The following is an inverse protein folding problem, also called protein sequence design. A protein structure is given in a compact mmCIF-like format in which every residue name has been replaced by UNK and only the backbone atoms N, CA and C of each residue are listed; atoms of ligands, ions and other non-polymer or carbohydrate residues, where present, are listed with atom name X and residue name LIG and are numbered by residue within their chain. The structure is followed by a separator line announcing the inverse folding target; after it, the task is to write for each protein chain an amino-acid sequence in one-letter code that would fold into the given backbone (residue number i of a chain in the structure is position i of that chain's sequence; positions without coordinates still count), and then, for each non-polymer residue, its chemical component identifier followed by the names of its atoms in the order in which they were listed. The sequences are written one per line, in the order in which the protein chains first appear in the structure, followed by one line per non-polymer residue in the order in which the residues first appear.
data_IF_339190019684
#
_entry.id   IF_339190019684
#
_cell.length_a   1.000
_cell.length_b   1.000
_cell.length_c   1.000
_cell.angle_alpha   90.00
_cell.angle_beta   90.00
_cell.angle_gamma   90.00
#
_symmetry.space_group_name_H-M   'P 1'
#
loop_
_entity.id
_entity.type
_entity.pdbx_description
1 polymer ?
#
# COMPACT_ATOMS: atom_id res chain seq x y z
N UNK A 1 -17.86 42.80 -17.32
CA UNK A 1 -18.21 41.79 -16.54
C UNK A 1 -17.55 40.99 -17.28
N UNK A 2 -16.91 39.84 -16.88
CA UNK A 2 -16.31 38.77 -17.57
C UNK A 2 -17.36 37.73 -17.69
N UNK A 3 -16.43 36.91 -19.00
CA UNK A 3 -17.56 35.90 -19.94
C UNK A 3 -18.08 34.48 -18.71
N UNK A 4 -16.91 34.29 -17.84
CA UNK A 4 -17.19 33.77 -16.76
C UNK A 4 -18.23 33.46 -15.46
N UNK A 5 -18.39 35.27 -15.25
CA UNK A 5 -19.46 35.54 -14.20
C UNK A 5 -20.88 35.54 -15.17
N UNK A 6 -21.08 35.39 -16.35
CA UNK A 6 -22.46 35.40 -17.36
C UNK A 6 -22.12 34.07 -17.37
N UNK A 7 -21.40 33.11 -17.78
CA UNK A 7 -21.51 31.32 -17.59
C UNK A 7 -22.26 30.87 -16.28
N UNK A 8 -22.01 31.59 -14.87
CA UNK A 8 -22.27 31.37 -13.65
C UNK A 8 -23.58 31.83 -13.71
N UNK A 9 -23.88 32.64 -13.81
CA UNK A 9 -25.22 33.40 -13.43
C UNK A 9 -26.03 32.57 -14.55
N UNK A 10 -26.32 32.02 -15.73
CA UNK A 10 -27.18 31.12 -16.47
C UNK A 10 -26.77 30.11 -16.28
N UNK A 11 -26.16 29.41 -16.16
CA UNK A 11 -25.85 27.90 -15.21
C UNK A 11 -26.84 27.92 -13.63
N UNK A 12 -27.02 28.87 -12.73
CA UNK A 12 -27.69 29.37 -11.79
C UNK A 12 -29.49 29.65 -12.24
N UNK A 13 -29.22 30.10 -13.19
CA UNK A 13 -31.01 30.28 -13.82
C UNK A 13 -31.15 28.78 -14.67
N UNK A 14 -30.73 28.52 -15.11
CA UNK A 14 -31.02 26.99 -15.89
C UNK A 14 -31.31 25.85 -14.78
N UNK A 15 -30.05 25.81 -13.48
CA UNK A 15 -30.53 24.96 -12.31
C UNK A 15 -31.76 24.97 -11.47
N UNK A 16 -32.16 26.42 -11.69
CA UNK A 16 -33.78 26.52 -11.27
C UNK A 16 -34.76 26.00 -11.81
N UNK A 17 -35.00 25.57 -13.07
CA UNK A 17 -35.53 25.04 -13.56
C UNK A 17 -35.49 23.71 -14.26
N UNK A 18 -34.52 22.90 -13.25
CA UNK A 18 -34.58 21.46 -13.61
C UNK A 18 -35.59 20.95 -12.47
N UNK A 19 -36.89 20.67 -12.80
CA UNK A 19 -37.97 20.16 -11.67
C UNK A 19 -38.05 18.69 -12.28
N UNK A 20 -38.04 17.84 -11.50
CA UNK A 20 -37.87 16.79 -12.06
C UNK A 20 -39.65 16.33 -12.29
N UNK A 21 -40.12 15.71 -13.28
CA UNK A 21 -41.45 15.63 -13.30
C UNK A 21 -41.93 14.05 -12.42
N UNK A 22 -43.41 15.33 -11.47
CA UNK A 22 -43.64 13.99 -11.02
C UNK A 22 -44.29 13.21 -11.31
N UNK A 23 -44.78 12.98 -12.68
CA UNK A 23 -45.06 11.62 -12.98
C UNK A 23 -44.07 10.51 -13.08
N UNK A 24 -42.87 10.88 -13.32
CA UNK A 24 -41.49 9.18 -13.24
C UNK A 24 -41.42 8.71 -11.55
N UNK A 25 -41.94 9.53 -10.87
CA UNK A 25 -42.30 9.39 -9.54
C UNK A 25 -43.58 8.24 -9.06
N UNK A 26 -44.61 8.70 -9.79
CA UNK A 26 -45.83 8.06 -9.55
C UNK A 26 -45.76 6.80 -10.24
N UNK A 27 -45.39 6.91 -11.55
CA UNK A 27 -44.83 5.57 -12.56
C UNK A 27 -43.68 4.69 -11.99
N UNK A 28 -43.19 4.93 -11.06
CA UNK A 28 -42.15 4.07 -10.45
C UNK A 28 -42.63 3.30 -9.67
N UNK A 29 -43.29 3.94 -8.64
CA UNK A 29 -44.67 3.14 -7.61
C UNK A 29 -45.63 2.60 -7.95
N UNK A 30 -46.46 2.49 -9.46
CA UNK A 30 -47.00 2.21 -10.16
C UNK A 30 -46.71 0.74 -10.83
N UNK A 31 -45.25 0.67 -11.36
CA UNK A 31 -45.23 -0.58 -11.56
C UNK A 31 -44.50 -1.55 -10.30
N UNK A 32 -43.85 -0.72 -9.03
CA UNK A 32 -43.49 -1.44 -8.07
C UNK A 32 -44.43 -2.33 -7.19
N UNK A 33 -45.86 -1.47 -7.28
CA UNK A 33 -47.24 -1.82 -6.65
C UNK A 33 -47.51 -3.36 -7.42
N UNK A 34 -47.57 -2.77 -8.81
CA UNK A 34 -48.68 -4.09 -9.87
C UNK A 34 -47.01 -5.16 -9.42
N UNK A 35 -46.24 -4.97 -9.61
CA UNK A 35 -44.86 -6.29 -9.54
C UNK A 35 -44.92 -6.90 -8.11
N UNK A 36 -44.94 -6.13 -7.03
CA UNK A 36 -45.64 -6.90 -5.68
C UNK A 36 -46.91 -7.69 -5.49
N UNK A 37 -47.86 -7.51 -5.90
CA UNK A 37 -49.25 -7.57 -6.26
C UNK A 37 -49.22 -9.03 -6.99
N UNK A 38 -48.58 -8.69 -8.15
CA UNK A 38 -48.16 -10.25 -9.28
C UNK A 38 -47.76 -11.40 -7.90
N UNK A 39 -46.69 -10.78 -7.78
CA UNK A 39 -46.06 -12.16 -6.98
C UNK A 39 -46.57 -12.24 -5.57
N UNK A 40 -48.00 -11.69 -5.29
CA UNK A 40 -48.64 -12.28 -4.39
C UNK A 40 -50.07 -13.14 -5.15
N UNK A 41 -50.14 -13.21 -6.16
CA UNK A 41 -51.67 -13.63 -6.46
C UNK A 41 -50.84 -14.60 -7.22
N UNK A 42 -49.62 -15.16 -7.55
CA UNK A 42 -49.27 -16.50 -7.92
C UNK A 42 -48.25 -16.84 -7.23
N UNK A 43 -48.83 -17.74 -6.18
CA UNK A 43 -48.02 -19.17 -5.64
C UNK A 43 -48.90 -19.07 -4.67
N UNK A 44 -48.83 -20.74 -4.32
CA UNK A 44 -49.38 -21.55 -3.10
C UNK A 44 -47.81 -21.98 -2.60
N UNK A 45 -48.49 -20.98 -0.85
CA UNK A 45 -47.69 -22.34 0.15
C UNK A 45 -46.98 -21.05 1.44
N UNK A 46 -47.57 -21.31 2.55
CA UNK A 46 -47.48 -20.96 3.73
C UNK A 46 -47.76 -19.14 3.95
N UNK A 47 -49.00 -19.08 4.63
CA UNK A 47 -49.40 -18.66 5.81
C UNK A 47 -47.85 -18.17 7.12
N UNK A 48 -47.53 -17.34 6.30
CA UNK A 48 -45.93 -16.75 7.88
C UNK A 48 -46.09 -15.46 8.77
N UNK A 49 -47.10 -14.74 8.07
CA UNK A 49 -47.55 -13.25 8.50
C UNK A 49 -48.58 -12.81 8.84
N UNK A 50 -49.40 -14.03 9.97
CA UNK A 50 -50.16 -13.41 10.66
C UNK A 50 -49.34 -12.96 12.13
N UNK A 51 -49.50 -11.70 12.29
CA UNK A 51 -48.97 -11.15 13.73
C UNK A 51 -48.91 -11.89 14.85
N UNK A 52 -47.80 -11.00 15.88
CA UNK A 52 -47.58 -10.35 16.72
C UNK A 52 -46.46 -9.74 16.82
N UNK A 53 -46.90 -7.63 16.86
CA UNK A 53 -46.40 -6.70 16.25
C UNK A 53 -45.07 -6.57 17.58
N UNK A 54 -44.78 -7.42 18.49
CA UNK A 54 -44.10 -7.02 19.68
C UNK A 54 -42.57 -8.12 19.21
N UNK A 55 -42.13 -8.95 18.60
CA UNK A 55 -40.49 -9.08 18.23
C UNK A 55 -40.07 -8.25 16.98
N UNK A 56 -41.09 -7.32 16.21
CA UNK A 56 -40.79 -6.66 15.57
C UNK A 56 -39.82 -5.94 15.81
N UNK A 57 -40.31 -4.88 16.61
CA UNK A 57 -39.11 -3.79 17.32
C UNK A 57 -37.93 -4.72 17.94
N UNK A 58 -37.67 -6.03 18.35
CA UNK A 58 -36.59 -6.58 19.09
C UNK A 58 -35.92 -7.28 17.84
N UNK A 59 -36.85 -7.95 16.89
CA UNK A 59 -36.01 -8.45 15.09
C UNK A 59 -35.17 -6.96 14.56
N UNK A 60 -35.68 -6.11 14.86
CA UNK A 60 -35.39 -4.47 13.85
C UNK A 60 -34.43 -4.25 14.88
N UNK A 61 -34.39 -4.08 15.84
CA UNK A 61 -32.90 -3.77 17.57
C UNK A 61 -31.40 -5.03 16.87
N UNK A 62 -32.48 -6.07 16.64
CA UNK A 62 -30.77 -7.13 16.36
C UNK A 62 -30.51 -6.66 15.05
N UNK A 63 -31.60 -6.05 13.68
CA UNK A 63 -31.05 -6.17 12.67
C UNK A 63 -30.65 -4.97 12.99
N UNK A 64 -30.48 -3.98 13.27
CA UNK A 64 -29.75 -2.78 13.09
C UNK A 64 -28.40 -2.90 14.26
N UNK A 65 -28.69 -3.50 14.88
CA UNK A 65 -27.28 -4.14 15.83
C UNK A 65 -26.34 -4.91 15.14
N UNK A 66 -27.26 -5.69 14.02
CA UNK A 66 -26.46 -7.08 12.99
C UNK A 66 -25.55 -5.95 12.02
N UNK A 67 -26.48 -4.55 11.45
CA UNK A 67 -26.04 -4.08 10.57
C UNK A 67 -24.89 -2.53 11.19
N UNK A 68 -24.88 -2.67 12.03
CA UNK A 68 -24.32 -2.14 13.16
C UNK A 68 -23.02 -2.87 13.91
N UNK A 69 -23.22 -3.69 13.58
CA UNK A 69 -22.00 -4.53 14.34
C UNK A 69 -21.43 -5.27 13.24
N UNK A 70 -21.64 -4.99 12.25
CA UNK A 70 -20.93 -6.36 10.93
C UNK A 70 -20.89 -5.67 10.16
N UNK A 71 -19.39 -4.76 10.71
CA UNK A 71 -18.51 -3.78 9.77
C UNK A 71 -17.38 -3.27 10.69
N UNK A 72 -16.78 -4.32 11.56
CA UNK A 72 -15.53 -3.97 11.71
C UNK A 72 -14.34 -4.34 10.76
N UNK A 73 -14.44 -3.15 9.94
CA UNK A 73 -13.24 -3.83 8.90
C UNK A 73 -12.20 -4.15 9.72
N UNK A 74 -11.37 -5.24 8.90
CA UNK A 74 -10.32 -5.84 9.48
C UNK A 74 -9.08 -4.87 9.45
N UNK A 75 -9.57 -3.83 8.33
CA UNK A 75 -7.97 -2.83 8.61
C UNK A 75 -8.47 -1.98 8.53
N UNK A 76 -7.92 -0.95 9.81
CA UNK A 76 -7.91 0.48 9.91
C UNK A 76 -6.86 0.96 9.30
N UNK A 77 -7.54 2.36 8.46
CA UNK A 77 -6.70 3.33 7.69
C UNK A 77 -6.45 4.34 8.81
N UNK A 78 -4.81 4.04 8.76
CA UNK A 78 -3.77 5.25 9.48
C UNK A 78 -3.44 6.48 8.60
N UNK A 79 -3.30 6.57 7.92
CA UNK A 79 -2.91 7.53 6.96
C UNK A 79 -3.53 7.99 5.88
N UNK A 80 -3.40 8.73 5.19
CA UNK A 80 -3.73 9.20 4.01
C UNK A 80 -2.97 10.38 3.04
N UNK A 81 -1.80 10.53 2.23
CA UNK A 81 -1.26 11.28 1.50
C UNK A 81 -1.88 11.48 0.09
N UNK A 82 -2.09 12.87 0.06
CA UNK A 82 -3.03 13.37 -0.93
C UNK A 82 -2.21 14.73 -2.08
N UNK A 83 -2.16 14.57 -2.69
CA UNK A 83 -1.20 15.79 -3.68
C UNK A 83 -1.58 16.22 -5.06
N UNK A 84 -3.66 16.40 -4.64
CA UNK A 84 -4.39 16.81 -5.42
C UNK A 84 -4.52 15.55 -6.76
N UNK A 85 -3.75 14.74 -7.47
CA UNK A 85 -3.87 13.84 -8.40
C UNK A 85 -3.47 12.46 -7.82
N UNK A 86 -2.86 12.39 -6.72
CA UNK A 86 -1.99 11.30 -6.44
C UNK A 86 -2.72 10.93 -5.35
N UNK A 87 -3.10 9.71 -4.82
CA UNK A 87 -3.49 9.39 -3.08
C UNK A 87 -2.81 8.07 -2.94
N UNK A 88 -2.00 8.29 -1.78
CA UNK A 88 -1.76 6.59 -1.16
C UNK A 88 -1.93 6.64 0.50
N UNK A 89 -2.96 5.69 0.52
CA UNK A 89 -3.31 5.28 1.84
C UNK A 89 -2.36 4.25 2.40
N UNK A 90 -2.18 4.29 3.52
CA UNK A 90 -1.59 3.27 4.41
C UNK A 90 -2.79 2.96 5.27
N UNK A 91 -3.13 1.51 5.64
CA UNK A 91 -4.00 0.90 6.34
C UNK A 91 -3.17 -0.20 6.95
N UNK A 92 -3.12 -0.39 8.06
CA UNK A 92 -2.81 -1.36 8.96
C UNK A 92 -3.82 -2.82 9.71
N UNK A 93 -3.68 -4.05 9.75
CA UNK A 93 -4.49 -5.26 10.40
C UNK A 93 -3.02 -5.74 11.57
N UNK A 94 -3.63 -5.08 12.75
CA UNK A 94 -3.11 -5.62 13.80
C UNK A 94 -3.07 -7.06 14.34
N UNK A 95 -3.87 -7.60 13.96
CA UNK A 95 -4.22 -8.69 14.29
C UNK A 95 -3.49 -10.02 12.91
N UNK A 96 -2.91 -9.72 12.01
CA UNK A 96 -2.27 -10.57 11.27
C UNK A 96 -0.32 -10.42 11.54
N UNK A 97 0.08 -10.94 12.80
CA UNK A 97 1.15 -10.59 12.77
C UNK A 97 1.55 -12.02 13.14
N UNK A 98 3.28 -12.04 12.33
CA UNK A 98 3.67 -13.33 12.64
C UNK A 98 4.39 -13.42 13.82
N UNK A 99 4.48 -14.51 14.30
CA UNK A 99 5.33 -15.11 15.49
C UNK A 99 6.79 -14.56 15.58
N UNK A 100 7.46 -15.10 16.53
CA UNK A 100 9.11 -14.86 16.40
C UNK A 100 9.51 -15.70 15.38
N UNK A 101 9.66 -16.92 16.16
CA UNK A 101 9.96 -18.06 14.89
C UNK A 101 9.69 -18.20 13.95
N UNK A 102 8.09 -18.09 13.09
CA UNK A 102 7.74 -17.51 12.10
C UNK A 102 8.87 -16.66 11.53
N UNK A 103 8.86 -15.22 11.87
CA UNK A 103 9.50 -14.54 11.29
C UNK A 103 11.16 -14.87 11.22
N UNK A 104 11.65 -15.30 11.99
CA UNK A 104 13.05 -15.83 11.91
C UNK A 104 12.98 -17.06 10.49
N UNK A 105 12.28 -17.66 10.96
CA UNK A 105 12.22 -18.71 9.56
C UNK A 105 11.54 -18.12 8.15
N UNK A 106 10.76 -17.26 8.29
CA UNK A 106 10.34 -16.44 6.65
C UNK A 106 11.63 -15.80 6.31
N UNK A 107 12.87 -14.83 7.19
CA UNK A 107 13.62 -14.22 7.22
C UNK A 107 15.33 -15.07 6.40
N UNK A 108 15.06 -16.18 7.33
CA UNK A 108 16.25 -17.18 6.81
C UNK A 108 15.78 -17.90 5.48
N UNK A 109 14.45 -17.89 5.14
CA UNK A 109 14.47 -18.85 3.71
C UNK A 109 14.54 -17.73 2.82
N UNK A 110 14.08 -16.57 2.57
CA UNK A 110 14.17 -15.25 1.88
C UNK A 110 15.94 -15.43 1.59
N UNK A 111 16.64 -14.70 2.62
CA UNK A 111 17.64 -14.52 2.40
C UNK A 111 18.58 -16.05 1.87
N UNK A 112 18.17 -17.27 2.15
CA UNK A 112 18.87 -18.03 1.43
C UNK A 112 18.32 -18.51 0.17
N UNK A 113 17.59 -17.85 -0.61
CA UNK A 113 17.11 -17.86 -1.93
C UNK A 113 17.83 -16.60 -2.59
N UNK A 114 17.74 -15.82 -2.25
CA UNK A 114 18.43 -14.63 -2.24
C UNK A 114 20.32 -14.53 -2.39
N UNK A 115 20.76 -15.68 -1.63
CA UNK A 115 22.27 -15.67 -1.96
C UNK A 115 22.39 -17.01 -3.21
N UNK A 116 20.86 -17.62 -3.46
CA UNK A 116 21.44 -18.06 -4.53
C UNK A 116 21.35 -17.73 -6.21
N UNK A 117 20.89 -15.83 -6.03
CA UNK A 117 20.68 -15.43 -6.94
C UNK A 117 21.78 -14.62 -7.07
N UNK A 118 22.37 -14.29 -8.58
CA UNK A 118 23.51 -13.96 -9.30
C UNK A 118 23.15 -11.88 -9.01
N UNK A 119 24.18 -11.28 -9.08
CA UNK A 119 24.22 -9.61 -8.73
C UNK A 119 23.19 -8.89 -9.69
N UNK A 120 22.32 -8.87 -9.24
CA UNK A 120 20.83 -8.25 -10.63
C UNK A 120 19.82 -9.01 -10.79
N UNK A 121 19.87 -10.09 -10.31
CA UNK A 121 18.33 -11.23 -10.63
C UNK A 121 17.74 -10.89 -9.30
N UNK A 122 16.55 -11.51 -9.79
CA UNK A 122 15.20 -11.52 -8.75
C UNK A 122 14.38 -12.98 -8.86
N UNK A 123 13.94 -13.24 -7.59
CA UNK A 123 12.64 -14.57 -8.20
C UNK A 123 11.48 -14.15 -7.21
N UNK A 124 10.42 -14.75 -7.65
CA UNK A 124 9.66 -14.88 -6.54
C UNK A 124 9.40 -15.68 -5.57
N UNK A 125 9.09 -16.21 -4.45
CA UNK A 125 9.30 -16.86 -3.32
C UNK A 125 7.79 -17.49 -2.64
N UNK A 126 7.33 -18.31 -2.90
CA UNK A 126 5.92 -18.71 -2.24
C UNK A 126 6.79 -18.69 -0.51
N UNK A 127 5.72 -18.22 0.40
CA UNK A 127 5.84 -18.18 1.68
C UNK A 127 4.63 -18.46 2.38
N UNK A 128 4.41 -20.17 3.17
CA UNK A 128 3.44 -20.71 3.45
C UNK A 128 3.06 -19.83 4.65
N UNK A 129 4.27 -19.12 5.50
CA UNK A 129 3.73 -18.50 6.71
C UNK A 129 2.57 -17.46 6.24
N UNK A 130 2.93 -16.46 5.65
CA UNK A 130 2.22 -15.42 4.92
C UNK A 130 0.95 -16.05 4.82
N UNK A 131 0.77 -17.31 3.82
CA UNK A 131 -0.70 -17.30 3.59
C UNK A 131 -1.32 -17.75 4.66
N UNK A 132 -0.91 -18.37 6.00
CA UNK A 132 -1.86 -18.80 7.21
C UNK A 132 -2.27 -17.35 7.74
N UNK A 133 -1.68 -16.68 7.58
CA UNK A 133 -1.83 -15.38 7.95
C UNK A 133 -2.70 -14.22 7.46
N UNK A 134 -3.09 -14.77 6.19
CA UNK A 134 -3.55 -13.99 5.09
C UNK A 134 -2.97 -13.07 4.58
N UNK A 135 -1.75 -12.93 4.72
CA UNK A 135 -1.01 -11.93 3.73
C UNK A 135 -0.82 -11.86 2.30
N UNK A 136 -0.24 -11.60 1.43
CA UNK A 136 0.52 -12.56 0.39
C UNK A 136 1.22 -12.96 0.04
N UNK A 137 1.06 -13.71 -0.09
CA UNK A 137 2.15 -15.52 0.19
C UNK A 137 3.19 -14.92 -0.87
N UNK A 138 3.20 -14.51 -1.87
CA UNK A 138 4.27 -14.71 -2.83
C UNK A 138 5.24 -13.34 -2.76
N UNK A 139 6.30 -13.36 -2.35
CA UNK A 139 7.50 -11.96 -2.59
C UNK A 139 8.20 -11.87 -3.71
N UNK A 140 8.50 -10.72 -4.03
CA UNK A 140 9.65 -10.93 -4.62
C UNK A 140 10.72 -10.72 -4.04
N UNK A 141 12.03 -11.73 -4.50
CA UNK A 141 13.20 -11.21 -3.54
C UNK A 141 14.45 -10.94 -4.77
N UNK A 142 15.15 -9.97 -3.99
CA UNK A 142 16.28 -9.44 -5.69
C UNK A 142 17.56 -9.49 -4.84
N UNK A 143 18.21 -9.64 -5.42
CA UNK A 143 19.88 -9.50 -5.54
C UNK A 143 20.34 -8.37 -5.85
N UNK A 144 20.22 -7.03 -4.86
CA UNK A 144 20.73 -5.90 -5.87
C UNK A 144 22.00 -6.03 -6.44
N UNK A 145 22.23 -5.28 -7.25
CA UNK A 145 23.31 -4.28 -7.41
C UNK A 145 23.97 -3.45 -6.51
N UNK A 146 24.77 -3.49 -6.02
CA UNK A 146 25.36 -1.98 -4.70
C UNK A 146 26.21 -0.97 -5.12
N UNK A 147 26.15 -0.38 -4.87
CA UNK A 147 27.10 0.88 -5.53
C UNK A 147 27.31 1.52 -4.41
N UNK A 148 28.78 1.79 -4.30
CA UNK A 148 29.24 2.79 -3.21
C UNK A 148 29.71 4.39 -3.69
N UNK A 149 29.44 4.09 -4.91
CA UNK A 149 29.85 5.62 -5.35
C UNK A 149 28.53 6.54 -5.92
N UNK A 150 27.89 6.99 -5.24
CA UNK A 150 26.28 7.97 -5.63
C UNK A 150 26.23 8.42 -7.11
N UNK A 151 27.60 9.33 -7.64
CA UNK A 151 27.34 9.41 -8.84
C UNK A 151 27.42 8.26 -9.90
N UNK A 152 27.58 7.04 -9.51
CA UNK A 152 27.89 5.65 -10.18
C UNK A 152 26.45 5.13 -10.09
N UNK A 153 25.81 5.25 -9.16
CA UNK A 153 24.35 4.85 -8.85
C UNK A 153 23.22 5.66 -9.41
N UNK A 154 23.58 7.12 -9.03
CA UNK A 154 22.77 8.29 -9.91
C UNK A 154 22.40 7.87 -11.71
N UNK A 155 24.06 7.33 -12.28
CA UNK A 155 24.13 7.22 -13.85
C UNK A 155 23.06 5.77 -14.32
N UNK A 156 22.66 5.04 -13.01
CA UNK A 156 21.89 3.63 -13.19
C UNK A 156 20.63 3.62 -13.38
N UNK A 157 19.98 4.92 -12.81
CA UNK A 157 19.09 5.17 -12.57
C UNK A 157 18.08 5.51 -13.77
N UNK A 158 16.76 5.10 -14.14
CA UNK A 158 16.04 5.31 -15.18
C UNK A 158 15.71 6.49 -14.62
N UNK A 159 15.86 7.58 -16.19
CA UNK A 159 15.62 8.86 -16.42
C UNK A 159 16.87 9.32 -15.96
N UNK A 160 18.35 8.88 -15.10
CA UNK A 160 19.53 9.37 -15.33
C UNK A 160 19.49 10.50 -13.90
N UNK A 161 20.78 11.25 -14.11
CA UNK A 161 20.59 11.82 -12.46
C UNK A 161 20.18 13.38 -12.79
N UNK A 162 20.09 13.12 -11.27
CA UNK A 162 19.40 14.43 -11.05
C UNK A 162 17.79 14.18 -10.74
N UNK A 163 17.50 13.14 -11.13
CA UNK A 163 15.91 12.74 -10.84
C UNK A 163 15.61 12.53 -9.45
N UNK A 164 16.51 12.17 -8.23
CA UNK A 164 16.43 11.75 -7.00
C UNK A 164 16.55 12.92 -6.36
N UNK A 165 16.36 13.58 -5.31
CA UNK A 165 16.72 14.08 -4.43
C UNK A 165 17.62 13.84 -2.94
N UNK A 166 18.52 14.07 -3.02
CA UNK A 166 19.44 13.99 -2.17
C UNK A 166 19.63 14.80 -0.71
N UNK A 167 19.76 14.19 0.23
CA UNK A 167 19.79 14.72 1.63
C UNK A 167 21.04 15.06 1.50
N UNK A 168 21.08 16.93 1.54
CA UNK A 168 22.39 17.63 1.52
C UNK A 168 23.26 17.67 3.05
N UNK A 169 22.53 17.33 4.08
CA UNK A 169 22.73 17.24 5.61
C UNK A 169 22.17 15.85 6.12
N UNK A 170 23.10 14.98 6.96
CA UNK A 170 22.73 14.16 7.94
C UNK A 170 22.95 14.30 8.91
N UNK A 171 22.35 13.75 9.38
CA UNK A 171 22.84 13.34 11.09
C UNK A 171 24.11 13.25 11.70
N UNK A 172 24.51 13.65 12.69
CA UNK A 172 25.99 13.50 13.21
C UNK A 172 26.16 11.76 12.97
N UNK A 173 27.36 11.67 12.29
CA UNK A 173 28.02 10.23 12.29
C UNK A 173 27.44 9.42 11.01
N UNK A 174 26.33 9.75 10.60
CA UNK A 174 25.81 9.13 9.05
C UNK A 174 26.49 9.29 7.86
N UNK A 175 27.18 8.48 7.10
CA UNK A 175 27.39 8.75 6.03
C UNK A 175 26.82 7.78 4.88
N UNK A 176 26.80 8.41 3.72
CA UNK A 176 26.53 7.66 2.53
C UNK A 176 27.37 6.00 2.26
N UNK A 177 26.52 5.01 2.05
CA UNK A 177 27.02 3.30 2.29
C UNK A 177 27.37 2.52 1.01
N UNK A 178 26.00 2.97 0.61
CA UNK A 178 25.61 1.93 -0.51
C UNK A 178 24.05 2.54 -1.35
N UNK A 179 23.87 2.68 -2.77
CA UNK A 179 22.71 2.90 -3.67
C UNK A 179 22.84 1.66 -4.31
N UNK A 180 21.15 1.01 -4.21
CA UNK A 180 20.48 0.45 -5.07
C UNK A 180 19.14 0.89 -6.03
N UNK A 181 19.33 -0.10 -7.01
CA UNK A 181 18.82 0.47 -8.36
C UNK A 181 17.29 -0.35 -7.74
N UNK A 182 17.14 -1.51 -6.95
CA UNK A 182 15.83 -2.15 -6.36
C UNK A 182 15.89 -2.44 -4.88
N UNK A 183 15.36 -2.86 -3.96
CA UNK A 183 14.71 -3.25 -2.83
C UNK A 183 14.94 -4.23 -3.02
N UNK A 184 15.69 -5.06 -1.67
CA UNK A 184 15.88 -6.92 -1.56
C UNK A 184 14.65 -7.28 -1.70
N UNK A 185 13.52 -6.84 -0.92
CA UNK A 185 12.56 -7.13 -1.33
C UNK A 185 11.18 -6.21 -1.71
N UNK A 186 10.39 -6.59 -2.75
CA UNK A 186 9.48 -6.33 -3.55
C UNK A 186 8.45 -6.78 -3.46
N UNK A 187 7.25 -5.95 -3.51
CA UNK A 187 6.06 -6.56 -4.22
C UNK A 187 5.89 -7.24 -5.30
N UNK A 188 4.66 -7.57 -5.69
CA UNK A 188 4.46 -8.71 -7.19
C UNK A 188 3.48 -7.83 -7.64
N UNK A 189 3.30 -7.82 -8.71
CA UNK A 189 2.12 -7.44 -9.77
C UNK A 189 1.31 -8.65 -9.74
N UNK A 190 -0.05 -8.04 -10.12
CA UNK A 190 -0.88 -9.27 -10.45
C UNK A 190 -0.79 -10.35 -11.58
N UNK A 191 -0.39 -9.75 -12.42
CA UNK A 191 0.30 -11.56 -13.55
C UNK A 191 1.21 -11.94 -12.72
N UNK A 192 2.37 -11.47 -12.25
CA UNK A 192 3.13 -12.28 -11.64
C UNK A 192 2.41 -13.29 -10.36
N UNK A 193 1.90 -12.35 -9.71
CA UNK A 193 1.16 -13.33 -8.88
C UNK A 193 -0.10 -14.49 -9.26
N UNK A 194 -0.57 -13.95 -10.57
CA UNK A 194 -1.58 -15.03 -10.92
C UNK A 194 -0.87 -16.10 -11.39
N UNK A 195 0.10 -16.22 -12.30
CA UNK A 195 1.02 -16.67 -12.90
C UNK A 195 1.99 -18.11 -12.46
N UNK A 196 1.97 -17.65 -11.24
CA UNK A 196 3.05 -18.51 -9.75
C UNK A 196 2.27 -18.82 -8.69
N UNK A 197 1.52 -18.28 -8.52
CA UNK A 197 0.80 -18.04 -6.77
C UNK A 197 0.33 -19.95 -6.75
N UNK A 198 -0.55 -20.33 -7.74
CA UNK A 198 -0.71 -22.31 -7.78
C UNK A 198 0.18 -23.17 -7.72
N UNK A 199 1.11 -22.50 -8.83
CA UNK A 199 2.18 -23.47 -9.46
C UNK A 199 3.32 -23.78 -7.94
N UNK A 200 3.89 -22.40 -7.16
CA UNK A 200 4.84 -22.17 -6.47
C UNK A 200 4.02 -23.30 -4.93
N UNK A 201 2.65 -22.78 -5.08
CA UNK A 201 2.39 -23.30 -3.73
C UNK A 201 2.10 -24.74 -3.79
N UNK A 202 2.07 -26.10 -4.60
CA UNK A 202 1.51 -26.72 -4.95
C UNK A 202 3.59 -27.55 -4.81
N UNK A 203 4.42 -26.77 -5.29
CA UNK A 203 5.49 -26.87 -5.31
C UNK A 203 6.45 -27.40 -3.79
N UNK A 204 5.81 -26.33 -3.02
CA UNK A 204 6.14 -25.84 -1.66
C UNK A 204 5.58 -27.32 -0.72
N UNK A 205 4.69 -27.90 -0.79
CA UNK A 205 4.10 -29.38 -0.38
C UNK A 205 5.55 -30.19 -0.78
N UNK A 206 5.80 -30.19 -1.85
CA UNK A 206 6.36 -31.44 -2.27
C UNK A 206 8.19 -31.66 -2.02
N UNK A 207 8.61 -30.30 -1.21
CA UNK A 207 9.55 -29.67 -0.97
C UNK A 207 10.03 -30.08 0.72
N UNK A 208 10.55 -30.73 1.10
CA UNK A 208 10.79 -30.92 3.07
C UNK A 208 11.25 -29.42 3.40
N UNK A 209 11.79 -28.64 2.65
CA UNK A 209 12.00 -27.41 3.31
C UNK A 209 10.86 -26.15 3.49
N UNK A 210 9.78 -26.86 2.60
CA UNK A 210 8.62 -26.14 2.54
C UNK A 210 8.81 -24.61 2.03
N UNK A 211 9.62 -24.05 0.86
CA UNK A 211 9.46 -23.13 -0.23
C UNK A 211 9.75 -23.60 -1.23
N UNK A 212 9.07 -22.90 -2.31
CA UNK A 212 9.11 -22.79 -3.60
C UNK A 212 9.28 -21.65 -4.11
N UNK A 213 10.02 -21.33 -5.03
CA UNK A 213 10.89 -20.48 -5.57
C UNK A 213 10.61 -20.79 -6.94
N UNK A 214 10.77 -19.27 -7.93
CA UNK A 214 11.43 -19.66 -9.10
C UNK A 214 11.62 -18.51 -9.25
N UNK A 215 13.05 -18.43 -10.30
CA UNK A 215 13.77 -17.03 -11.11
C UNK A 215 13.16 -16.37 -11.98
N UNK A 216 12.50 -14.79 -11.74
CA UNK A 216 11.76 -13.91 -12.71
C UNK A 216 13.17 -13.80 -14.01
N UNK A 217 12.16 -13.69 -15.26
CA UNK A 217 12.98 -13.51 -16.55
C UNK A 217 13.17 -11.52 -16.50
N UNK A 218 14.18 -11.17 -17.28
CA UNK A 218 14.71 -9.67 -17.03
C UNK A 218 13.28 -8.89 -17.42
N UNK A 219 12.46 -9.89 -18.55
CA UNK A 219 11.45 -9.16 -19.20
C UNK A 219 9.91 -8.74 -18.49
N UNK A 220 10.01 -9.39 -16.74
CA UNK A 220 8.80 -8.68 -16.25
C UNK A 220 9.65 -8.49 -15.32
N UNK A 221 10.74 -7.85 -14.81
CA UNK A 221 11.46 -6.90 -13.67
C UNK A 221 11.09 -5.42 -14.10
N UNK A 222 10.06 -5.31 -15.20
CA UNK A 222 10.09 -3.83 -15.85
C UNK A 222 8.72 -3.53 -16.29
N UNK A 223 8.09 -3.98 -15.45
CA UNK A 223 5.85 -3.65 -15.58
C UNK A 223 6.38 -2.22 -14.97
N UNK A 224 5.38 -1.34 -15.91
CA UNK A 224 5.23 0.08 -15.55
C UNK A 224 4.28 0.40 -14.30
N UNK A 225 3.39 -0.87 -13.73
CA UNK A 225 2.65 0.04 -12.52
C UNK A 225 3.21 -0.20 -11.09
N UNK A 226 2.63 0.55 -10.32
CA UNK A 226 3.00 0.99 -9.45
C UNK A 226 3.58 0.15 -8.00
N UNK A 227 3.06 -1.67 -8.39
CA UNK A 227 3.69 -2.28 -7.48
C UNK A 227 4.53 -3.02 -8.19
N UNK A 228 5.50 -3.14 -9.43
CA UNK A 228 6.00 -3.76 -10.89
C UNK A 228 7.49 -3.01 -10.40
N UNK A 229 7.05 -1.91 -10.31
CA UNK A 229 8.56 -0.85 -10.39
C UNK A 229 9.81 -1.18 -9.44
N UNK A 230 10.95 -0.86 -10.24
CA UNK A 230 12.02 -0.68 -9.46
C UNK A 230 12.21 0.28 -8.22
N UNK A 231 12.07 0.03 -6.70
CA UNK A 231 12.12 1.04 -6.14
C UNK A 231 13.64 1.20 -5.82
N UNK A 232 14.52 2.16 -6.20
CA UNK A 232 15.75 2.69 -6.15
C UNK A 232 15.66 2.91 -4.52
N UNK A 233 17.07 2.98 -3.64
CA UNK A 233 17.37 3.15 -2.45
C UNK A 233 18.67 3.87 -2.50
N UNK A 234 18.65 4.47 -1.48
CA UNK A 234 20.06 4.70 -0.49
C UNK A 234 20.16 4.72 0.43
N UNK A 235 20.86 3.91 1.44
CA UNK A 235 21.45 3.99 2.39
C UNK A 235 23.18 4.27 2.90
N UNK A 236 22.87 4.88 4.48
CA UNK A 236 23.21 5.81 5.22
C UNK A 236 24.20 5.12 6.60
N UNK A 237 25.07 4.84 6.82
CA UNK A 237 25.13 4.36 8.04
C UNK A 237 26.35 4.94 8.97
N UNK A 238 26.12 5.28 10.23
CA UNK A 238 26.73 5.46 11.09
C UNK A 238 28.07 4.60 11.55
N UNK A 239 29.04 4.83 12.69
CA UNK A 239 29.88 4.06 13.27
C UNK A 239 29.35 3.13 14.10
N UNK A 240 28.12 3.09 14.99
CA UNK A 240 27.81 2.14 15.58
C UNK A 240 26.90 1.13 14.69
N UNK A 241 27.20 1.37 13.19
CA UNK A 241 26.16 0.34 12.49
C UNK A 241 24.83 0.80 12.25
N UNK A 242 23.90 1.97 13.06
CA UNK A 242 22.95 2.11 12.68
C UNK A 242 22.69 2.49 11.38
N UNK A 243 21.38 3.15 10.23
CA UNK A 243 21.29 2.60 9.37
C UNK A 243 20.14 3.38 8.99
N UNK A 244 19.85 4.36 8.53
CA UNK A 244 19.16 5.21 7.69
C UNK A 244 18.91 5.03 6.00
N UNK A 245 18.25 4.56 5.79
CA UNK A 245 17.19 3.95 4.33
C UNK A 245 16.34 4.90 3.81
N UNK A 246 16.75 5.49 2.32
CA UNK A 246 15.85 6.60 1.50
C UNK A 246 15.73 6.08 0.39
N UNK A 247 14.07 5.93 0.62
CA UNK A 247 13.49 4.87 -0.92
C UNK A 247 12.74 6.27 -1.58
N UNK A 248 12.60 6.18 -3.20
CA UNK A 248 12.34 6.54 -4.06
C UNK A 248 11.14 5.52 -5.13
N UNK A 249 9.50 5.67 -4.82
CA UNK A 249 9.03 5.31 -5.67
C UNK A 249 8.47 6.48 -6.11
N UNK A 250 9.30 6.29 -7.71
CA UNK A 250 8.07 7.10 -8.75
C UNK A 250 6.61 6.29 -8.94
N UNK A 251 5.62 7.35 -9.04
CA UNK A 251 4.58 7.12 -9.29
C UNK A 251 4.14 7.15 -11.31
N UNK A 252 3.74 6.33 -11.97
CA UNK A 252 3.67 6.10 -13.43
C UNK A 252 2.85 7.38 -13.70
N UNK A 253 2.68 7.60 -15.04
CA UNK A 253 1.97 9.16 -15.61
C UNK A 253 0.34 8.31 -15.37
N UNK A 254 0.26 7.21 -15.96
CA UNK A 254 -1.06 6.37 -16.04
C UNK A 254 -1.90 6.33 -14.71
N UNK A 255 -0.64 5.94 -13.52
CA UNK A 255 -1.37 6.07 -12.31
C UNK A 255 -1.42 7.43 -11.17
N UNK A 256 -1.15 8.66 -11.88
CA UNK A 256 -1.33 9.89 -11.75
C UNK A 256 -2.79 10.07 -10.78
N UNK A 257 -4.35 9.25 -11.16
CA UNK A 257 -4.77 9.60 -11.02
C UNK A 257 -5.77 8.51 -10.00
N UNK A 258 -4.85 7.84 -9.34
CA UNK A 258 -5.32 6.75 -8.43
C UNK A 258 -4.98 6.87 -6.84
N UNK A 259 -5.77 6.18 -6.23
CA UNK A 259 -5.16 5.81 -4.74
C UNK A 259 -5.10 4.41 -5.00
N UNK A 260 -3.77 4.78 -4.28
CA UNK A 260 -3.07 3.08 -4.01
C UNK A 260 -3.12 2.87 -2.36
N UNK A 261 -2.94 1.61 -2.06
CA UNK A 261 -3.12 1.60 -0.37
C UNK A 261 -2.17 0.32 -0.43
N UNK A 262 -1.48 0.82 0.64
CA UNK A 262 -0.60 -0.15 0.94
C UNK A 262 -1.36 -0.63 2.43
N UNK A 263 -0.76 -2.02 2.69
CA UNK A 263 -1.27 -2.78 3.97
C UNK A 263 -0.19 -3.24 4.34
N UNK A 264 0.34 -2.31 5.66
CA UNK A 264 0.97 -2.80 6.52
C UNK A 264 0.66 -3.69 7.78
N UNK A 265 1.09 -4.40 8.14
CA UNK A 265 1.03 -5.21 9.52
C UNK A 265 1.69 -4.45 10.74
N UNK A 266 1.19 -4.38 12.21
CA UNK A 266 1.46 -4.15 13.57
C UNK A 266 2.14 -2.89 13.42
N UNK A 267 1.72 -1.68 12.77
CA UNK A 267 2.17 -0.35 12.98
C UNK A 267 0.52 0.21 14.39
N UNK A 268 1.82 0.62 15.06
CA UNK A 268 1.40 0.68 16.26
C UNK A 268 1.28 2.05 16.65
N UNK A 269 2.01 2.95 16.29
CA UNK A 269 1.86 4.85 16.44
C UNK A 269 2.50 5.11 14.39
N UNK A 270 1.21 6.50 14.95
CA UNK A 270 1.32 7.27 13.23
C UNK A 270 1.61 8.60 14.28
N UNK A 271 2.23 9.57 13.31
CA UNK A 271 1.72 10.71 13.63
C UNK A 271 2.07 11.99 12.44
N UNK A 272 1.21 13.09 12.63
CA UNK A 272 1.63 14.08 10.98
C UNK A 272 2.68 14.82 11.58
N UNK A 273 3.56 14.98 10.52
CA UNK A 273 4.52 15.77 10.41
C UNK A 273 4.84 17.02 9.44
N UNK A 274 5.30 18.47 9.59
CA UNK A 274 5.00 19.13 8.57
C UNK A 274 6.55 19.05 7.98
N UNK A 275 6.70 18.69 6.88
CA UNK A 275 8.29 19.06 5.92
C UNK A 275 8.03 20.05 5.51
N UNK A 276 8.61 21.26 6.09
CA UNK A 276 8.75 22.36 4.92
C UNK A 276 7.56 23.03 4.20
N UNK A 277 6.15 23.14 4.87
CA UNK A 277 4.99 23.24 4.49
C UNK A 277 4.67 21.52 3.35
N UNK A 278 4.73 20.39 3.35
CA UNK A 278 4.88 19.42 3.14
C UNK A 278 3.82 18.59 4.36
N UNK A 279 3.00 18.01 3.86
CA UNK A 279 2.15 16.70 4.80
C UNK A 279 2.99 15.85 4.83
N UNK A 280 3.38 14.79 6.11
CA UNK A 280 4.35 13.50 5.90
C UNK A 280 3.70 12.77 6.89
N UNK A 281 4.10 11.64 7.09
CA UNK A 281 3.55 11.29 8.29
C UNK A 281 4.87 10.20 8.69
N UNK A 282 4.96 9.88 9.91
CA UNK A 282 6.18 9.63 10.88
C UNK A 282 4.89 8.04 11.08
N UNK A 283 5.54 7.04 11.02
CA UNK A 283 4.92 5.79 11.72
C UNK A 283 5.96 5.03 12.54
N UNK A 284 5.79 3.79 13.61
CA UNK A 284 6.43 2.82 13.90
C UNK A 284 5.70 1.92 13.90
N UNK A 285 6.57 0.45 13.55
CA UNK A 285 6.13 -1.03 13.35
C UNK A 285 7.29 -1.70 14.13
N UNK A 286 6.64 -2.32 15.33
CA UNK A 286 7.43 -3.00 16.12
C UNK A 286 7.24 -4.64 15.72
N UNK A 287 6.32 -4.91 15.01
CA UNK A 287 6.35 -6.10 14.23
C UNK A 287 6.91 -5.93 12.54
N UNK A 288 7.59 -5.48 12.41
CA UNK A 288 8.42 -5.21 11.19
C UNK A 288 9.40 -6.31 10.61
N UNK A 289 8.40 -7.76 10.09
CA UNK A 289 9.16 -9.56 9.90
C UNK A 289 10.25 -9.21 8.75
N UNK A 290 9.78 -8.42 8.10
CA UNK A 290 11.76 -7.88 6.99
C UNK A 290 12.69 -7.02 7.73
N UNK A 291 12.44 -6.68 8.65
CA UNK A 291 13.42 -5.92 9.87
C UNK A 291 14.39 -7.06 10.50
N UNK A 292 15.95 -6.73 10.55
CA UNK A 292 16.53 -7.98 11.37
C UNK A 292 16.31 -7.29 12.58
N UNK A 293 15.59 -6.31 13.41
CA UNK A 293 15.39 -5.66 14.84
C UNK A 293 13.85 -5.99 14.85
N UNK A 294 13.48 -6.67 14.19
CA UNK A 294 11.30 -6.58 14.33
C UNK A 294 11.10 -5.69 14.27
N UNK A 295 11.66 -4.60 14.11
CA UNK A 295 11.31 -3.48 14.34
C UNK A 295 11.33 -2.39 13.06
N UNK A 296 10.84 -1.38 13.10
CA UNK A 296 10.97 -0.23 11.98
C UNK A 296 10.21 1.03 11.47
N UNK A 297 10.83 2.03 11.80
CA UNK A 297 10.29 3.19 11.96
C UNK A 297 10.61 4.20 10.30
N UNK A 298 9.58 4.85 9.86
CA UNK A 298 9.35 5.38 8.29
C UNK A 298 8.68 6.89 8.67
N UNK A 299 9.25 8.15 7.85
CA UNK A 299 8.84 8.83 7.74
C UNK A 299 8.39 8.86 6.13
N UNK A 300 7.40 9.49 5.46
CA UNK A 300 6.47 8.98 4.09
C UNK A 300 5.94 10.44 3.75
N UNK A 301 6.27 11.06 3.03
CA UNK A 301 5.90 12.02 2.22
C UNK A 301 5.63 12.06 0.51
N UNK A 302 5.09 12.84 -0.05
CA UNK A 302 4.62 13.03 -1.36
C UNK A 302 5.44 14.21 -1.85
N UNK A 303 6.08 14.05 -2.90
CA UNK A 303 6.93 15.04 -3.43
C UNK A 303 6.66 15.17 -5.03
N UNK A 304 7.59 15.73 -6.01
CA UNK A 304 7.14 16.16 -7.17
C UNK A 304 8.71 16.62 -7.75
N UNK A 305 9.37 15.74 -8.79
CA UNK A 305 10.71 15.89 -9.33
C UNK A 305 10.38 16.06 -10.85
N UNK A 306 10.81 16.72 -11.78
CA UNK A 306 10.93 17.19 -13.22
C UNK A 306 9.31 16.60 -13.55
N UNK A 307 8.66 17.32 -12.61
CA UNK A 307 6.86 16.53 -12.93
C UNK A 307 6.21 15.32 -13.06
N UNK A 308 6.69 14.43 -12.01
CA UNK A 308 6.67 13.14 -11.68
C UNK A 308 6.53 13.23 -10.84
N UNK A 309 5.36 12.48 -10.31
CA UNK A 309 5.00 11.98 -8.77
C UNK A 309 6.42 11.23 -7.79
N UNK A 310 6.52 11.81 -6.51
CA UNK A 310 7.72 10.32 -5.92
C UNK A 310 7.17 10.24 -4.95
N UNK A 311 6.98 9.61 -4.28
CA UNK A 311 6.96 9.06 -2.68
C UNK A 311 7.75 8.34 -2.01
N UNK A 312 8.57 9.60 -1.36
CA UNK A 312 9.75 9.39 -0.47
C UNK A 312 9.36 8.56 1.00
N UNK A 313 10.14 7.96 1.20
CA UNK A 313 10.26 7.15 2.30
C UNK A 313 12.07 7.16 2.97
N UNK A 314 12.01 7.95 4.16
CA UNK A 314 13.13 7.75 5.03
C UNK A 314 12.80 6.91 6.24
N UNK A 315 13.27 5.90 6.19
CA UNK A 315 13.04 4.66 6.61
C UNK A 315 14.35 4.02 7.87
N UNK A 316 14.36 3.50 8.95
CA UNK A 316 15.11 2.77 9.62
C UNK A 316 14.86 1.60 10.34
N UNK A 317 15.83 0.84 10.15
CA UNK A 317 15.28 -0.52 10.96
C UNK A 317 16.13 -0.35 12.43
N UNK A 318 16.97 -0.09 12.49
CA UNK A 318 18.12 0.55 13.71
C UNK A 318 17.49 0.91 14.95
N UNK A 319 17.38 0.39 16.11
CA UNK A 319 16.73 1.06 17.28
C UNK A 319 17.55 2.02 17.41
N UNK A 320 18.89 2.60 17.71
CA UNK A 320 19.54 3.35 17.89
C UNK A 320 19.16 4.78 17.07
N UNK A 321 18.44 4.75 16.31
CA UNK A 321 17.99 5.82 15.52
C UNK A 321 16.43 6.35 15.73
N UNK A 322 16.76 7.63 16.37
CA UNK A 322 15.71 8.62 17.19
C UNK A 322 14.55 9.18 15.66
N UNK A 323 13.45 9.62 16.30
CA UNK A 323 12.61 9.95 14.79
C UNK A 323 13.17 11.85 14.58
N UNK A 324 13.65 12.09 15.28
CA UNK A 324 14.46 13.68 14.96
C UNK A 324 15.42 13.05 13.93
N UNK A 325 16.18 11.84 13.91
CA UNK A 325 17.13 11.60 12.85
C UNK A 325 16.65 11.58 11.37
N UNK A 326 15.59 11.20 11.31
CA UNK A 326 14.06 10.92 9.74
C UNK A 326 13.95 12.01 9.55
N UNK A 327 13.66 12.91 10.88
CA UNK A 327 12.40 14.11 10.46
C UNK A 327 14.05 15.18 9.44
N UNK A 328 15.69 15.31 10.47
CA UNK A 328 16.64 15.35 10.06
C UNK A 328 17.00 15.75 8.51
N UNK A 329 17.31 14.03 8.40
CA UNK A 329 17.50 13.60 7.04
C UNK A 329 16.09 14.52 5.78
N UNK A 330 14.61 14.35 6.45
CA UNK A 330 14.00 14.35 5.50
C UNK A 330 13.89 16.26 4.77
N UNK A 331 14.04 16.94 6.03
CA UNK A 331 14.27 18.50 5.96
C UNK A 331 15.23 18.38 5.12
N UNK A 332 16.40 17.64 5.00
CA UNK A 332 17.37 17.93 4.24
C UNK A 332 17.71 17.46 2.76
N UNK A 333 16.73 16.79 1.80
CA UNK A 333 16.19 16.68 0.99
C UNK A 333 16.40 17.67 0.06
N UNK A 334 17.12 17.71 -1.44
CA UNK A 334 17.08 19.05 -1.92
C UNK A 334 17.35 18.07 -3.47
#
# INVERSE_FOLDING_TARGET
MSIEQRLTDELKRQGKSIQCPAAVGVRTEQLFDQRFADKLSKGNGASVFAKPRRYSQAIMIALCLLLFSGIAYASTLLYQLNDGTFSFQVSSNTQKTLDAQQTQAVRERINQVRQQLASGESAVVYVPELNKIKLPPLVKVNQPQSYTNIEVWQKQLVGGPGLYKLPDKLPEGFAFTEGRTVLPIGAIDTDTLRDNLETLKKQSKDVAAGIAWKKLTADRTHAQSFGAQEIPNLIYQNTKGDQIQIYYQLIPDGEKEKTVQAHITGIEQVGKINLKGKEAYYSVNNHAFLSPSNQSQALTWIGQENGQIVLYSVISESVGVSKQDLVFTAEHMK
#
